data_IF_654511773695
#
_entry.id   IF_654511773695
#
_cell.length_a   1.000
_cell.length_b   1.000
_cell.length_c   1.000
_cell.angle_alpha   90.00
_cell.angle_beta   90.00
_cell.angle_gamma   90.00
#
_symmetry.space_group_name_H-M   'P 1'
#
loop_
_entity.id
_entity.type
_entity.pdbx_description
1 polymer ?
#
# COMPACT_ATOMS: atom_id res chain seq x y z
N UNK A 1 21.58 -23.64 -41.87
CA UNK A 1 20.90 -22.36 -42.12
C UNK A 1 20.43 -21.54 -41.19
N UNK A 2 21.31 -20.46 -40.60
CA UNK A 2 21.41 -19.94 -39.21
C UNK A 2 20.65 -18.66 -39.76
N UNK A 3 19.72 -18.45 -39.28
CA UNK A 3 18.56 -17.37 -39.42
C UNK A 3 18.47 -16.31 -38.04
N UNK A 4 19.55 -15.27 -38.36
CA UNK A 4 19.33 -14.30 -37.24
C UNK A 4 18.41 -13.26 -37.59
N UNK A 5 17.67 -13.08 -36.55
CA UNK A 5 16.99 -12.42 -36.48
C UNK A 5 17.88 -11.10 -35.86
N UNK A 6 17.64 -9.76 -36.36
CA UNK A 6 18.20 -8.83 -36.26
C UNK A 6 17.25 -8.07 -35.29
N UNK A 7 16.83 -7.80 -34.00
CA UNK A 7 16.53 -6.78 -33.39
C UNK A 7 17.08 -5.60 -33.58
N UNK A 8 16.11 -4.41 -34.36
CA UNK A 8 16.40 -3.35 -34.59
C UNK A 8 15.36 -2.63 -32.80
N UNK A 9 16.54 -2.59 -32.46
CA UNK A 9 16.48 -0.93 -31.16
C UNK A 9 16.55 0.07 -31.93
N UNK A 10 15.13 0.78 -31.51
CA UNK A 10 14.67 1.47 -31.80
C UNK A 10 14.97 2.43 -30.45
N UNK A 11 15.96 3.47 -31.38
CA UNK A 11 16.42 4.85 -29.95
C UNK A 11 15.16 5.58 -29.55
N UNK A 12 14.45 5.41 -28.62
CA UNK A 12 13.45 6.58 -28.18
C UNK A 12 14.89 7.34 -27.54
N UNK A 13 15.22 8.35 -28.58
CA UNK A 13 15.64 9.74 -28.19
C UNK A 13 14.61 9.93 -26.85
N UNK A 14 14.86 10.57 -25.44
CA UNK A 14 14.49 10.84 -24.65
C UNK A 14 15.19 12.23 -24.81
N UNK A 15 14.47 12.69 -25.66
CA UNK A 15 14.11 14.30 -25.60
C UNK A 15 14.47 14.98 -24.08
N UNK A 16 15.38 15.23 -23.72
CA UNK A 16 15.36 16.30 -22.39
C UNK A 16 14.37 17.64 -22.67
N UNK A 17 13.05 16.89 -21.84
CA UNK A 17 11.89 17.35 -21.86
C UNK A 17 12.59 18.67 -20.56
N UNK A 18 12.56 19.87 -21.08
CA UNK A 18 12.54 21.45 -20.21
C UNK A 18 11.06 21.10 -19.61
N UNK A 19 10.63 20.67 -18.03
CA UNK A 19 9.69 21.06 -17.46
C UNK A 19 9.09 22.43 -17.79
N UNK A 20 8.24 22.25 -18.43
CA UNK A 20 7.18 22.79 -19.07
C UNK A 20 6.53 23.53 -17.94
N UNK A 21 6.02 25.11 -17.74
CA UNK A 21 5.72 26.03 -16.27
C UNK A 21 4.05 25.05 -16.20
N UNK A 22 4.14 24.65 -15.30
CA UNK A 22 2.65 24.72 -14.97
C UNK A 22 1.27 25.32 -14.98
N UNK A 23 1.58 26.38 -15.55
CA UNK A 23 0.82 27.38 -15.88
C UNK A 23 -0.59 27.01 -16.73
N UNK A 24 -0.56 25.80 -17.43
CA UNK A 24 -1.70 25.45 -18.08
C UNK A 24 -2.53 24.08 -17.61
N UNK A 25 -2.15 23.79 -16.07
CA UNK A 25 -2.54 22.70 -15.59
C UNK A 25 -3.99 22.60 -15.97
N UNK A 26 -5.18 23.28 -15.69
CA UNK A 26 -6.61 22.88 -15.92
C UNK A 26 -6.25 22.59 -17.52
N UNK A 27 -5.71 23.37 -18.07
CA UNK A 27 -6.33 23.39 -20.12
C UNK A 27 -5.14 21.83 -19.79
N UNK A 28 -4.36 21.21 -19.08
CA UNK A 28 -4.19 19.89 -19.79
C UNK A 28 -5.03 19.09 -18.95
N UNK A 29 -5.18 19.03 -18.18
CA UNK A 29 -6.29 17.93 -17.27
C UNK A 29 -7.32 17.91 -18.32
N UNK A 30 -7.90 19.25 -18.77
CA UNK A 30 -9.42 19.30 -19.49
C UNK A 30 -8.84 18.51 -21.14
N UNK A 31 -7.80 18.48 -21.59
CA UNK A 31 -7.10 17.22 -22.55
C UNK A 31 -7.04 15.82 -21.92
N UNK A 32 -7.19 15.75 -20.85
CA UNK A 32 -7.02 13.91 -20.26
C UNK A 32 -5.77 13.81 -20.31
N UNK A 33 -4.87 14.51 -20.13
CA UNK A 33 -3.44 14.75 -20.03
C UNK A 33 -3.32 14.73 -17.92
N UNK A 34 -1.92 13.57 -17.94
CA UNK A 34 -1.65 13.15 -16.21
C UNK A 34 -0.68 14.13 -16.45
N UNK A 35 -0.23 14.67 -14.69
CA UNK A 35 1.40 15.14 -14.61
C UNK A 35 1.59 14.29 -13.31
N UNK A 36 2.44 13.44 -14.10
CA UNK A 36 3.38 12.36 -13.62
C UNK A 36 4.91 12.73 -13.06
N UNK A 37 5.09 11.41 -11.86
CA UNK A 37 6.79 11.76 -11.90
C UNK A 37 7.47 10.88 -11.37
N UNK A 38 8.48 10.29 -12.04
CA UNK A 38 9.19 9.02 -12.21
C UNK A 38 9.86 8.56 -11.09
N UNK A 39 10.96 10.02 -10.31
CA UNK A 39 11.13 9.68 -9.64
C UNK A 39 11.47 10.97 -8.59
N UNK A 40 12.32 10.83 -7.43
CA UNK A 40 12.15 12.46 -6.61
C UNK A 40 13.08 13.74 -7.37
N UNK A 41 14.09 13.01 -7.87
CA UNK A 41 15.02 13.99 -8.89
C UNK A 41 14.80 14.64 -10.05
N UNK A 42 12.91 14.24 -10.36
CA UNK A 42 13.21 14.45 -11.96
C UNK A 42 11.70 14.98 -11.76
N UNK A 43 11.72 16.38 -12.46
CA UNK A 43 10.71 17.35 -12.66
C UNK A 43 9.13 16.43 -12.94
N UNK A 44 8.52 16.82 -12.62
CA UNK A 44 6.94 16.21 -13.43
C UNK A 44 7.01 16.54 -14.93
N UNK A 45 6.32 15.90 -14.97
CA UNK A 45 5.71 16.07 -16.85
C UNK A 45 4.34 15.18 -17.12
N UNK A 46 3.87 16.30 -18.34
CA UNK A 46 2.35 15.69 -18.58
C UNK A 46 2.23 14.42 -19.26
N UNK A 47 1.38 13.34 -19.32
CA UNK A 47 1.29 12.19 -19.87
C UNK A 47 -0.13 11.99 -20.05
N UNK A 48 -0.12 11.17 -21.47
CA UNK A 48 -1.17 10.64 -21.88
C UNK A 48 -1.63 9.31 -20.57
N UNK A 49 -2.47 8.97 -21.03
CA UNK A 49 -3.28 7.51 -20.01
C UNK A 49 -2.41 6.07 -20.85
N UNK A 50 -2.09 6.21 -22.16
CA UNK A 50 -1.36 5.18 -22.74
C UNK A 50 0.37 5.52 -22.26
N UNK A 51 0.31 6.62 -22.68
CA UNK A 51 2.16 6.72 -22.07
C UNK A 51 2.46 6.24 -20.54
N UNK A 52 1.35 6.51 -19.55
CA UNK A 52 1.52 5.97 -17.79
C UNK A 52 1.77 4.38 -18.39
N UNK A 53 0.60 3.71 -19.23
CA UNK A 53 0.71 2.55 -18.93
C UNK A 53 1.56 1.92 -19.63
N UNK A 54 2.59 2.48 -20.74
CA UNK A 54 3.76 2.29 -20.87
C UNK A 54 4.68 2.63 -20.12
N UNK A 55 4.69 2.97 -19.39
CA UNK A 55 5.37 3.32 -18.37
C UNK A 55 5.44 2.26 -17.22
N UNK A 56 4.75 1.48 -17.21
CA UNK A 56 4.14 0.52 -16.42
C UNK A 56 4.91 -0.87 -17.00
N UNK A 57 4.11 -0.74 -18.24
CA UNK A 57 4.87 -2.09 -19.00
C UNK A 57 6.09 -2.41 -19.45
N UNK A 58 6.89 -1.07 -18.98
CA UNK A 58 8.27 -0.97 -19.10
C UNK A 58 9.01 -1.14 -17.48
N UNK A 59 8.28 -1.34 -16.66
CA UNK A 59 8.68 -1.80 -15.35
C UNK A 59 9.10 -0.77 -14.61
N UNK A 60 8.54 1.16 -14.71
CA UNK A 60 8.69 2.02 -14.55
C UNK A 60 7.30 3.02 -13.40
N UNK A 61 7.79 2.65 -12.39
CA UNK A 61 6.45 2.98 -11.38
C UNK A 61 7.15 4.88 -11.35
N UNK A 62 5.54 5.25 -10.57
CA UNK A 62 5.56 6.98 -10.92
C UNK A 62 4.31 7.36 -10.13
N UNK A 63 4.45 8.53 -9.63
CA UNK A 63 3.71 9.33 -8.60
C UNK A 63 2.24 10.02 -9.93
N UNK A 64 1.06 9.90 -9.74
CA UNK A 64 0.03 10.68 -10.73
C UNK A 64 0.23 11.57 -9.34
N UNK A 65 0.09 12.79 -9.83
CA UNK A 65 0.18 14.29 -9.02
C UNK A 65 -0.81 14.75 -9.36
N UNK A 66 -1.59 14.43 -10.20
CA UNK A 66 -2.90 15.22 -10.68
C UNK A 66 -3.78 15.29 -9.65
N UNK A 67 -4.69 14.88 -9.29
CA UNK A 67 -5.40 15.06 -8.36
C UNK A 67 -5.13 15.77 -7.22
N UNK A 68 -4.01 15.64 -6.37
CA UNK A 68 -3.58 16.35 -5.26
C UNK A 68 -2.41 17.45 -5.85
N UNK A 69 -2.30 17.44 -6.60
CA UNK A 69 -1.70 19.09 -7.15
C UNK A 69 -1.60 20.25 -6.73
N UNK A 70 -3.07 20.83 -6.71
CA UNK A 70 -3.42 22.31 -6.24
C UNK A 70 -3.41 22.02 -4.67
N UNK A 71 -3.47 20.87 -4.06
CA UNK A 71 -4.02 20.95 -2.28
C UNK A 71 -2.46 20.78 -1.69
N UNK A 72 -1.16 20.47 -2.59
CA UNK A 72 0.26 20.33 -2.10
C UNK A 72 0.66 21.65 -2.48
N UNK A 73 0.37 22.30 -3.75
CA UNK A 73 0.95 23.51 -3.66
C UNK A 73 0.35 24.84 -3.05
N UNK A 74 -0.99 24.59 -2.05
CA UNK A 74 -1.29 25.30 -1.24
C UNK A 74 -0.71 24.88 -0.54
N UNK A 75 -0.51 23.62 -0.24
CA UNK A 75 0.28 23.27 1.72
C UNK A 75 1.52 24.12 1.68
N UNK A 76 2.22 23.71 0.14
CA UNK A 76 3.49 24.31 0.28
C UNK A 76 3.53 25.96 0.12
N UNK A 77 2.28 26.81 -0.30
CA UNK A 77 2.78 28.11 -0.27
C UNK A 77 2.25 28.79 1.34
N UNK A 78 0.89 27.86 2.34
CA UNK A 78 0.41 28.57 3.26
C UNK A 78 1.92 27.92 4.52
N UNK A 79 2.78 27.11 3.83
CA UNK A 79 3.85 26.30 4.78
C UNK A 79 3.65 25.04 5.78
N UNK A 80 2.25 24.70 5.80
CA UNK A 80 1.80 23.75 5.92
C UNK A 80 3.09 22.58 6.33
N UNK A 81 3.31 22.00 7.62
CA UNK A 81 3.92 21.26 8.19
C UNK A 81 3.68 19.68 8.30
N UNK A 82 3.62 18.23 8.05
CA UNK A 82 3.37 17.34 8.76
C UNK A 82 3.41 17.40 10.03
N UNK A 83 2.65 17.01 10.92
CA UNK A 83 2.42 16.88 12.62
C UNK A 83 2.82 15.72 12.50
N UNK A 84 4.58 15.30 13.19
CA UNK A 84 5.12 13.91 13.43
C UNK A 84 5.56 14.06 14.78
N UNK A 85 4.88 13.23 15.20
CA UNK A 85 5.86 12.59 16.52
C UNK A 85 7.00 12.10 16.38
N UNK A 86 8.28 12.68 16.95
CA UNK A 86 10.05 12.48 17.07
C UNK A 86 9.52 10.93 17.64
N UNK A 87 9.59 9.59 17.12
CA UNK A 87 9.39 8.21 17.60
C UNK A 87 10.93 8.06 17.84
N UNK A 88 11.01 7.72 19.10
CA UNK A 88 12.09 7.10 19.54
C UNK A 88 11.26 5.62 19.51
N UNK A 89 10.97 4.66 18.81
CA UNK A 89 10.29 3.30 18.67
C UNK A 89 10.71 2.96 19.90
N UNK A 90 9.84 2.63 21.52
CA UNK A 90 10.70 2.00 22.13
C UNK A 90 10.54 0.08 21.88
N UNK A 91 11.14 -0.46 22.77
CA UNK A 91 11.79 -1.91 22.68
C UNK A 91 10.39 -2.57 23.04
N UNK A 92 10.13 -3.73 22.05
CA UNK A 92 9.11 -4.52 22.12
C UNK A 92 8.56 -4.77 23.62
N UNK A 93 7.35 -4.51 24.33
CA UNK A 93 7.31 -4.75 25.48
C UNK A 93 6.08 -6.10 25.60
N UNK A 94 5.28 -5.46 24.94
CA UNK A 94 3.66 -6.52 25.07
C UNK A 94 3.70 -7.52 24.75
N UNK A 95 4.97 -8.59 24.50
CA UNK A 95 4.68 -9.87 24.24
C UNK A 95 3.45 -11.03 24.60
N UNK A 96 3.09 -11.32 25.51
CA UNK A 96 1.77 -12.02 26.39
C UNK A 96 1.04 -11.32 25.57
N UNK A 97 0.37 -10.24 24.98
CA UNK A 97 -1.02 -9.57 24.93
C UNK A 97 -0.65 -10.16 23.08
N UNK A 98 0.30 -9.72 22.19
CA UNK A 98 0.62 -9.84 20.81
C UNK A 98 1.03 -11.71 20.66
N UNK A 99 1.85 -12.36 21.54
CA UNK A 99 1.57 -13.89 21.02
C UNK A 99 0.01 -14.49 21.39
N UNK A 100 -1.09 -13.80 22.28
CA UNK A 100 -2.22 -14.46 22.46
C UNK A 100 -3.07 -13.90 21.21
N UNK A 101 -3.25 -12.41 20.84
CA UNK A 101 -3.70 -12.59 19.42
C UNK A 101 -3.07 -12.75 18.35
N UNK A 102 -1.88 -12.70 18.12
CA UNK A 102 -1.51 -13.84 16.98
C UNK A 102 -1.38 -15.52 16.45
N UNK A 103 -1.81 -15.47 17.93
CA UNK A 103 -2.34 -17.20 18.23
C UNK A 103 -4.11 -17.34 17.68
N UNK A 104 -4.56 -15.86 17.50
CA UNK A 104 -6.26 -16.15 16.86
C UNK A 104 -6.27 -15.70 15.44
N UNK A 105 -5.02 -15.62 14.57
CA UNK A 105 -4.79 -15.45 12.89
C UNK A 105 -4.81 -16.51 12.53
N UNK A 106 -5.70 -16.47 11.47
CA UNK A 106 -6.23 -18.05 10.71
C UNK A 106 -6.10 -17.74 9.42
N UNK A 107 -5.08 -18.70 8.37
CA UNK A 107 -4.68 -18.64 6.67
C UNK A 107 -6.15 -19.21 6.35
N UNK A 108 -6.99 -19.76 6.74
CA UNK A 108 -8.40 -20.38 6.16
C UNK A 108 -9.17 -18.83 5.84
N UNK A 109 -9.32 -18.23 6.88
CA UNK A 109 -10.00 -16.98 6.58
C UNK A 109 -9.56 -15.92 5.99
N UNK A 110 -8.36 -15.86 5.64
CA UNK A 110 -7.60 -14.90 4.38
C UNK A 110 -7.53 -15.82 3.60
N UNK A 111 -7.79 -17.02 3.29
CA UNK A 111 -8.03 -17.83 2.16
C UNK A 111 -9.35 -17.45 1.73
N UNK A 112 -10.15 -17.61 2.35
CA UNK A 112 -11.71 -17.48 1.96
C UNK A 112 -12.20 -16.28 1.71
N UNK A 113 -11.34 -14.77 2.20
CA UNK A 113 -11.60 -13.45 1.77
C UNK A 113 -10.86 -13.41 0.44
N UNK A 114 -9.94 -13.63 -0.02
CA UNK A 114 -8.73 -13.49 -1.03
C UNK A 114 -9.77 -14.40 -1.83
N UNK A 115 -10.08 -15.40 -1.54
CA UNK A 115 -10.96 -16.66 -3.02
C UNK A 115 -12.40 -15.53 -3.05
N UNK A 116 -12.87 -14.47 -2.52
CA UNK A 116 -13.91 -13.78 -3.00
C UNK A 116 -13.29 -12.47 -3.44
N UNK A 117 -12.03 -11.95 -3.18
CA UNK A 117 -11.50 -10.48 -4.16
C UNK A 117 -11.13 -10.91 -5.60
N UNK A 118 -10.30 -12.25 -5.77
CA UNK A 118 -9.79 -12.94 -6.99
C UNK A 118 -10.91 -13.74 -7.77
N UNK A 119 -11.94 -13.69 -7.25
CA UNK A 119 -13.39 -13.41 -7.96
C UNK A 119 -13.88 -12.75 -9.29
N UNK A 120 -13.63 -11.66 -8.81
CA UNK A 120 -13.96 -10.31 -9.68
C UNK A 120 -13.02 -10.42 -10.57
N UNK A 121 -13.60 -9.75 -11.72
CA UNK A 121 -12.91 -9.69 -12.78
C UNK A 121 -11.83 -9.07 -12.98
N UNK A 122 -11.54 -7.79 -11.84
CA UNK A 122 -10.59 -7.10 -11.84
C UNK A 122 -10.92 -6.03 -10.46
N UNK A 123 -10.15 -5.54 -9.78
CA UNK A 123 -10.54 -4.29 -8.85
C UNK A 123 -10.09 -3.20 -9.37
N UNK A 124 -10.06 -2.92 -11.12
CA UNK A 124 -9.30 -1.43 -11.26
C UNK A 124 -10.36 -0.76 -10.64
N UNK A 125 -9.65 0.70 -10.04
CA UNK A 125 -10.26 1.46 -9.39
C UNK A 125 -11.31 2.45 -10.22
N UNK A 126 -11.90 1.98 -11.74
CA UNK A 126 -12.64 2.95 -12.99
C UNK A 126 -14.06 2.01 -13.30
N UNK A 127 -13.72 0.65 -12.65
CA UNK A 127 -14.23 -0.78 -13.48
C UNK A 127 -15.45 -0.89 -12.21
N UNK A 128 -16.94 -1.71 -12.45
CA UNK A 128 -17.85 -1.73 -11.48
C UNK A 128 -17.18 -2.98 -10.57
N UNK A 129 -16.95 -3.76 -11.07
CA UNK A 129 -15.87 -4.85 -10.13
C UNK A 129 -14.69 -4.03 -9.35
N UNK A 130 -14.50 -3.21 -9.39
CA UNK A 130 -13.39 -2.29 -8.56
C UNK A 130 -14.19 -2.04 -7.63
N UNK A 131 -15.48 -1.15 -7.94
CA UNK A 131 -16.69 -0.66 -7.11
C UNK A 131 -16.95 -1.80 -5.94
N UNK A 132 -17.00 -2.78 -6.23
CA UNK A 132 -18.06 -3.76 -5.76
C UNK A 132 -16.87 -4.35 -5.32
N UNK A 133 -15.88 -4.78 -5.10
CA UNK A 133 -14.61 -5.41 -4.10
C UNK A 133 -14.65 -4.03 -3.02
N UNK A 134 -14.23 -3.30 -3.21
CA UNK A 134 -14.30 -1.74 -2.68
C UNK A 134 -15.50 -2.18 -1.63
N UNK A 135 -16.72 -2.42 -1.63
CA UNK A 135 -18.20 -2.02 -0.71
C UNK A 135 -18.17 -3.39 -0.27
N UNK A 136 -17.45 -5.10 -0.75
CA UNK A 136 -17.61 -6.13 -0.25
C UNK A 136 -16.30 -5.85 1.02
N UNK A 137 -15.10 -5.15 0.87
CA UNK A 137 -14.04 -5.17 2.10
C UNK A 137 -14.80 -3.84 2.80
N UNK A 138 -15.27 -3.02 3.06
CA UNK A 138 -15.80 -2.07 3.64
C UNK A 138 -17.34 -2.72 4.49
N UNK A 139 -18.00 -3.34 3.69
CA UNK A 139 -19.03 -4.58 4.80
C UNK A 139 -18.36 -5.59 5.47
N UNK A 140 -17.52 -6.34 4.64
CA UNK A 140 -16.56 -7.12 6.22
C UNK A 140 -16.04 -6.07 7.28
N UNK A 141 -15.35 -5.06 7.31
CA UNK A 141 -14.79 -4.38 8.20
C UNK A 141 -16.43 -3.99 9.55
N UNK A 142 -17.40 -3.31 8.81
CA UNK A 142 -18.30 -3.10 9.52
C UNK A 142 -19.01 -4.43 10.34
N UNK A 143 -19.18 -5.61 9.30
CA UNK A 143 -19.57 -6.58 9.92
C UNK A 143 -18.52 -7.18 10.87
N UNK A 144 -17.29 -6.98 11.31
CA UNK A 144 -16.17 -7.03 12.36
C UNK A 144 -16.72 -6.18 13.23
N UNK A 145 -16.71 -5.08 12.72
CA UNK A 145 -16.96 -4.24 14.06
C UNK A 145 -18.31 -4.01 14.90
N UNK A 146 -18.92 -5.28 14.18
CA UNK A 146 -20.72 -3.86 14.63
C UNK A 146 -20.63 -5.01 16.27
N UNK A 147 -21.12 -3.71 16.64
CA UNK A 147 -21.74 -4.10 18.44
C UNK A 147 -20.18 -3.68 19.11
N UNK A 148 -19.55 -2.98 18.45
CA UNK A 148 -18.25 -2.69 19.61
C UNK A 148 -18.10 -1.13 19.38
N UNK A 149 -17.66 -0.60 20.62
CA UNK A 149 -17.71 0.62 20.65
C UNK A 149 -16.73 1.36 20.38
N UNK A 150 -16.39 2.26 20.27
CA UNK A 150 -14.71 2.92 20.08
C UNK A 150 -13.85 2.21 18.51
N UNK A 151 -14.91 1.85 17.73
CA UNK A 151 -14.54 1.78 16.40
C UNK A 151 -15.26 1.96 15.45
N UNK A 152 -14.60 2.68 14.32
CA UNK A 152 -15.62 3.39 13.79
C UNK A 152 -14.80 2.82 11.69
N UNK A 153 -16.00 2.83 10.86
CA UNK A 153 -15.49 2.02 9.68
C UNK A 153 -15.94 3.27 8.60
N UNK A 154 -15.39 3.62 8.11
CA UNK A 154 -15.88 5.00 6.80
C UNK A 154 -15.83 4.62 5.29
N UNK A 155 -15.67 4.77 4.13
CA UNK A 155 -15.49 5.21 2.94
C UNK A 155 -15.05 6.96 2.79
N UNK A 156 -13.78 6.76 2.27
CA UNK A 156 -13.12 7.86 1.62
C UNK A 156 -13.32 8.29 0.41
N UNK A 157 -14.71 9.37 -0.08
CA UNK A 157 -14.75 9.09 -1.77
C UNK A 157 -13.85 9.62 -2.56
N UNK A 158 -13.46 9.46 -3.83
CA UNK A 158 -12.57 9.74 -4.69
C UNK A 158 -12.99 10.68 -5.94
N UNK A 159 -12.87 10.79 -7.15
CA UNK A 159 -13.19 11.67 -8.59
C UNK A 159 -13.72 10.37 -9.35
N UNK A 160 -13.32 9.04 -8.77
CA UNK A 160 -13.34 7.67 -9.94
C UNK A 160 -14.21 6.80 -8.51
N UNK A 161 -14.77 5.67 -9.08
CA UNK A 161 -15.73 4.60 -8.59
C UNK A 161 -15.62 4.16 -7.46
N UNK A 162 -14.36 3.54 -7.39
CA UNK A 162 -13.81 2.86 -6.54
C UNK A 162 -13.28 3.74 -4.99
N UNK A 163 -13.91 3.59 -4.06
CA UNK A 163 -13.76 4.64 -2.91
C UNK A 163 -12.42 3.69 -2.10
N UNK A 164 -11.78 4.31 -1.61
CA UNK A 164 -10.71 3.44 -0.16
C UNK A 164 -11.76 3.52 1.08
N UNK A 165 -11.07 2.90 2.14
CA UNK A 165 -11.81 2.82 3.23
C UNK A 165 -10.93 2.77 4.97
N UNK A 166 -11.48 3.50 5.24
CA UNK A 166 -10.71 3.71 6.71
C UNK A 166 -11.39 2.69 7.81
N UNK A 167 -10.70 1.39 8.67
CA UNK A 167 -11.30 1.18 10.06
C UNK A 167 -10.38 1.63 11.09
N UNK A 168 -11.10 2.15 12.05
CA UNK A 168 -10.25 2.74 13.28
C UNK A 168 -10.42 2.66 14.17
N UNK A 169 -9.88 2.31 15.55
CA UNK A 169 -9.43 1.97 16.64
C UNK A 169 -9.68 3.29 17.47
N UNK A 170 -10.57 4.04 17.63
CA UNK A 170 -10.37 5.50 18.07
C UNK A 170 -8.97 6.20 18.99
N UNK A 171 -8.91 5.14 20.00
CA UNK A 171 -7.68 4.92 21.71
C UNK A 171 -8.23 5.95 22.48
N UNK A 172 -7.49 6.16 23.95
CA UNK A 172 -7.67 6.78 24.55
C UNK A 172 -7.80 7.94 24.87
N UNK A 173 -6.63 8.40 23.35
CA UNK A 173 -6.33 10.07 23.44
C UNK A 173 -6.60 10.01 21.57
N UNK A 174 -8.18 10.55 21.62
CA UNK A 174 -8.25 10.77 20.36
C UNK A 174 -7.42 11.70 19.39
N UNK A 175 -6.85 12.47 20.17
CA UNK A 175 -5.49 13.92 19.24
C UNK A 175 -4.53 12.89 19.63
N UNK A 176 -3.71 11.52 19.83
CA UNK A 176 -2.62 11.39 19.76
C UNK A 176 -2.38 11.07 18.39
N UNK A 177 -0.86 10.97 18.05
CA UNK A 177 -0.62 10.44 16.77
C UNK A 177 -0.83 9.10 16.08
N UNK A 178 -1.76 8.64 15.09
CA UNK A 178 -2.10 8.04 14.85
C UNK A 178 -0.72 6.45 14.39
N UNK A 179 -1.50 5.52 14.19
CA UNK A 179 -0.34 4.28 13.92
C UNK A 179 -1.40 3.97 12.63
N UNK A 180 -0.55 3.69 11.87
CA UNK A 180 -1.58 3.74 10.57
C UNK A 180 -0.97 2.36 9.74
N UNK A 181 -2.13 1.18 9.27
CA UNK A 181 -1.42 0.22 8.40
C UNK A 181 -2.21 0.37 7.27
N UNK A 182 -1.73 0.30 6.15
CA UNK A 182 -1.62 0.35 4.53
C UNK A 182 -1.94 -0.62 4.07
N UNK A 183 -2.59 -0.85 2.79
CA UNK A 183 -2.51 -1.54 1.73
C UNK A 183 -3.75 -0.80 0.49
N UNK A 184 -3.35 -1.26 -0.07
CA UNK A 184 -4.35 -1.15 -1.87
C UNK A 184 -5.34 -2.41 -2.18
N UNK A 185 -6.56 -1.78 -2.79
CA UNK A 185 -7.09 -2.84 -3.16
C UNK A 185 -7.83 -2.99 -4.59
N UNK A 186 -7.63 -2.11 -5.45
CA UNK A 186 -7.16 -2.60 -6.87
C UNK A 186 -6.28 -3.47 -7.22
N UNK A 187 -6.53 -3.79 -8.84
CA UNK A 187 -5.26 -4.76 -9.37
C UNK A 187 -5.52 -4.63 -10.80
N UNK A 188 -4.61 -4.47 -11.77
CA UNK A 188 -4.36 -4.18 -13.02
C UNK A 188 -3.88 -5.34 -13.92
N UNK A 189 -4.54 -5.64 -15.20
CA UNK A 189 -3.83 -6.06 -15.98
C UNK A 189 -3.34 -5.57 -17.18
N UNK A 190 -2.09 -4.93 -16.99
CA UNK A 190 -1.49 -3.95 -18.52
C UNK A 190 -1.89 -4.58 -19.76
N UNK A 191 -2.36 -5.66 -20.06
CA UNK A 191 -2.39 -5.98 -21.61
C UNK A 191 -3.97 -5.40 -21.67
N UNK A 192 -4.39 -5.50 -20.59
CA UNK A 192 -6.16 -4.21 -21.03
C UNK A 192 -6.90 -4.07 -19.83
N UNK A 193 -6.78 -2.86 -18.94
CA UNK A 193 -6.76 -2.46 -17.62
C UNK A 193 -7.48 -2.12 -17.17
N UNK A 194 -8.54 -1.79 -18.17
CA UNK A 194 -10.28 -1.54 -17.94
C UNK A 194 -10.94 -3.15 -17.52
N UNK A 195 -10.65 -4.17 -18.43
CA UNK A 195 -11.60 -5.33 -18.66
C UNK A 195 -10.73 -6.26 -18.38
N UNK A 196 -9.27 -6.59 -18.55
CA UNK A 196 -9.12 -7.33 -18.62
C UNK A 196 -8.73 -8.18 -16.77
N UNK A 197 -8.76 -9.46 -17.31
CA UNK A 197 -8.70 -10.37 -16.43
C UNK A 197 -7.42 -9.59 -15.27
N UNK A 198 -7.77 -9.77 -13.88
CA UNK A 198 -6.89 -8.96 -12.99
C UNK A 198 -7.19 -10.33 -12.06
N UNK A 199 -6.86 -10.84 -11.17
CA UNK A 199 -7.37 -11.99 -10.08
C UNK A 199 -6.83 -11.12 -8.77
N UNK A 200 -5.34 -10.22 -8.99
CA UNK A 200 -4.57 -9.45 -8.29
C UNK A 200 -4.34 -10.74 -6.62
N UNK A 201 -4.03 -11.91 -6.77
CA UNK A 201 -4.21 -12.41 -5.65
C UNK A 201 -2.90 -12.09 -5.07
N UNK A 202 -1.78 -11.77 -5.46
CA UNK A 202 -0.66 -11.33 -4.32
C UNK A 202 -0.87 -9.71 -4.31
N UNK A 203 -0.70 -9.60 -5.51
CA UNK A 203 -0.71 -7.37 -5.69
C UNK A 203 -2.12 -7.11 -5.87
N UNK A 204 -2.75 -6.60 -5.10
CA UNK A 204 -2.21 -6.60 -3.38
C UNK A 204 -4.11 -7.54 -2.62
N UNK A 205 -4.11 -8.35 -3.16
CA UNK A 205 -5.18 -9.00 -2.60
C UNK A 205 -4.60 -9.95 -0.96
N UNK A 206 -3.04 -10.20 -0.93
CA UNK A 206 -2.59 -10.74 -0.26
C UNK A 206 -2.28 -9.64 1.28
N UNK A 207 -1.82 -8.37 1.10
CA UNK A 207 -1.85 -7.28 1.85
C UNK A 207 -3.60 -7.13 2.52
N UNK A 208 -4.06 -7.28 1.44
CA UNK A 208 -5.84 -6.49 1.57
C UNK A 208 -5.91 -7.67 3.07
N UNK A 209 -6.18 -8.96 2.64
CA UNK A 209 -7.04 -9.92 3.46
C UNK A 209 -5.59 -10.37 4.90
N UNK A 210 -4.40 -9.50 4.76
CA UNK A 210 -3.94 -9.75 5.93
C UNK A 210 -4.47 -8.29 6.98
N UNK A 211 -4.83 -7.29 6.74
CA UNK A 211 -5.07 -6.48 6.83
C UNK A 211 -6.51 -6.52 7.44
N UNK A 212 -7.58 -7.19 6.61
CA UNK A 212 -9.08 -7.46 7.19
C UNK A 212 -9.03 -8.82 8.43
N UNK A 213 -7.68 -9.77 8.42
CA UNK A 213 -7.38 -10.31 9.70
C UNK A 213 -6.58 -9.99 10.71
N UNK A 214 -5.79 -9.35 10.62
CA UNK A 214 -5.42 -8.48 11.46
C UNK A 214 -6.70 -7.58 12.51
N UNK A 215 -6.66 -6.55 12.11
CA UNK A 215 -8.61 -5.88 12.07
C UNK A 215 -9.26 -6.91 12.90
N UNK A 216 -9.92 -8.03 12.58
CA UNK A 216 -11.05 -8.96 12.93
C UNK A 216 -9.98 -9.52 14.33
N UNK A 217 -8.77 -9.93 14.59
CA UNK A 217 -8.30 -10.37 15.59
C UNK A 217 -7.96 -9.73 16.60
N UNK A 218 -7.71 -8.47 16.27
CA UNK A 218 -7.40 -6.80 17.72
C UNK A 218 -8.88 -6.52 17.82
N UNK A 219 -10.39 -6.91 17.24
CA UNK A 219 -11.42 -6.37 17.87
C UNK A 219 -11.59 -7.60 18.44
N UNK A 220 -11.79 -9.03 17.96
CA UNK A 220 -12.01 -10.10 18.53
C UNK A 220 -11.40 -10.25 20.17
N UNK A 221 -10.00 -9.53 20.29
CA UNK A 221 -9.40 -9.77 21.71
C UNK A 221 -10.21 -8.24 22.39
N UNK A 222 -10.37 -7.43 21.77
CA UNK A 222 -11.21 -6.23 22.70
C UNK A 222 -9.72 -5.17 22.90
N UNK A 223 -9.00 -5.25 21.87
CA UNK A 223 -7.94 -4.47 21.27
C UNK A 223 -8.44 -2.68 21.88
N UNK A 224 -7.62 -1.80 22.58
CA UNK A 224 -8.10 -1.06 23.12
C UNK A 224 -7.12 -0.16 23.74
N UNK A 225 -6.46 0.60 22.18
CA UNK A 225 -5.21 1.47 22.51
C UNK A 225 -5.03 2.78 22.85
N UNK A 226 -4.11 3.11 23.33
CA UNK A 226 -3.57 4.54 24.15
C UNK A 226 -4.16 5.64 22.75
N UNK A 227 -3.65 5.28 21.57
CA UNK A 227 -3.62 6.13 20.47
C UNK A 227 -4.53 5.84 19.70
N UNK A 228 -5.11 6.75 18.76
CA UNK A 228 -5.58 6.00 17.17
C UNK A 228 -4.61 4.82 16.70
N UNK A 229 -5.30 3.88 16.38
CA UNK A 229 -4.83 2.21 15.24
C UNK A 229 -5.78 2.49 14.02
N UNK A 230 -5.33 2.92 12.52
CA UNK A 230 -6.19 2.73 11.65
C UNK A 230 -5.84 1.72 10.97
N UNK A 231 -6.74 1.41 10.16
CA UNK A 231 -6.24 0.19 8.97
C UNK A 231 -7.25 0.97 7.63
N UNK A 232 -6.38 1.27 6.78
CA UNK A 232 -6.42 1.88 5.12
C UNK A 232 -6.54 1.47 4.50
N UNK A 233 -7.60 0.72 3.20
CA UNK A 233 -7.33 0.03 2.25
C UNK A 233 -7.25 1.14 1.01
N UNK A 234 -6.57 1.28 0.26
CA UNK A 234 -6.65 2.92 -0.52
C UNK A 234 -6.94 2.06 -2.46
N UNK A 235 -7.90 3.12 -2.92
CA UNK A 235 -8.17 2.62 -4.34
C UNK A 235 -7.30 3.63 -5.04
N UNK A 236 -7.19 2.81 -6.74
CA UNK A 236 -6.21 3.38 -7.16
C UNK A 236 -4.53 3.27 -6.84
N UNK A 237 -3.78 2.57 -6.63
CA UNK A 237 -2.26 2.53 -6.18
C UNK A 237 -1.79 2.42 -7.93
N UNK A 238 -2.17 1.74 -8.63
CA UNK A 238 -1.99 0.59 -9.69
C UNK A 238 -1.53 1.42 -10.47
N UNK A 239 -2.28 2.77 -10.71
CA UNK A 239 -2.45 4.26 -11.64
C UNK A 239 -1.58 5.22 -10.90
N UNK A 240 -0.69 5.24 -9.96
CA UNK A 240 0.07 6.30 -9.67
C UNK A 240 -0.32 6.86 -8.08
N UNK A 241 -0.80 5.76 -7.31
CA UNK A 241 -1.14 6.29 -6.03
C UNK A 241 -1.97 7.12 -5.47
N UNK A 242 -2.89 7.40 -6.29
CA UNK A 242 -3.60 8.12 -6.25
C UNK A 242 -4.66 8.36 -4.98
N UNK A 243 -5.15 6.51 -4.48
CA UNK A 243 -5.79 6.85 -3.06
C UNK A 243 -5.29 7.17 -1.97
N UNK A 244 -3.89 6.99 -1.69
CA UNK A 244 -3.09 7.23 -0.58
C UNK A 244 -2.53 8.35 -0.37
N UNK A 245 -2.25 9.39 -1.63
CA UNK A 245 -2.23 9.98 -1.98
C UNK A 245 -3.23 11.15 -1.41
N UNK A 246 -4.21 11.10 -1.63
CA UNK A 246 -5.45 11.86 -1.55
C UNK A 246 -5.83 11.88 -0.06
N UNK A 247 -5.02 10.56 0.42
CA UNK A 247 -5.72 10.44 1.79
C UNK A 247 -4.38 11.03 3.04
N UNK A 248 -2.84 10.90 2.34
CA UNK A 248 -2.11 11.34 3.34
C UNK A 248 -2.18 12.94 3.06
N UNK A 249 -2.14 13.76 1.93
CA UNK A 249 -2.63 15.18 1.69
C UNK A 249 -3.52 15.78 2.73
N UNK A 250 -4.69 15.05 2.60
CA UNK A 250 -5.87 15.28 3.35
C UNK A 250 -5.71 15.50 5.39
N UNK A 251 -5.07 14.04 5.55
CA UNK A 251 -4.12 14.67 6.91
C UNK A 251 -3.49 15.48 6.99
N UNK A 252 -2.41 15.89 6.19
CA UNK A 252 -1.89 17.03 6.18
C UNK A 252 -2.41 18.31 6.57
N UNK A 253 -2.68 18.51 5.80
CA UNK A 253 -4.09 19.93 5.37
C UNK A 253 -4.82 19.99 6.75
N UNK A 254 -5.12 18.69 7.22
CA UNK A 254 -6.35 19.00 8.53
C UNK A 254 -5.57 18.54 9.77
N UNK A 255 -4.35 18.67 9.79
CA UNK A 255 -3.19 19.11 11.02
C UNK A 255 -3.61 17.14 11.63
N UNK A 256 -3.68 16.05 11.09
CA UNK A 256 -3.67 15.75 11.83
C UNK A 256 -2.15 14.66 12.31
N UNK A 257 -2.08 14.18 13.22
CA UNK A 257 -0.62 13.69 13.75
C UNK A 257 -0.64 12.37 13.05
N UNK A 258 0.71 11.57 12.52
CA UNK A 258 0.98 10.21 12.07
C UNK A 258 2.28 10.01 13.08
N UNK A 259 2.23 8.93 13.67
CA UNK A 259 3.38 8.08 14.92
C UNK A 259 3.89 7.07 13.81
N UNK A 260 3.06 6.27 12.68
CA UNK A 260 4.17 5.81 12.16
C UNK A 260 2.65 5.06 10.93
N UNK A 261 2.85 4.97 9.71
CA UNK A 261 2.46 4.46 8.48
C UNK A 261 3.61 3.40 8.40
N UNK A 262 2.54 1.92 7.94
CA UNK A 262 2.94 0.95 8.06
C UNK A 262 2.54 -0.05 6.50
N UNK A 263 2.88 -0.22 5.26
CA UNK A 263 2.26 -0.46 4.26
C UNK A 263 2.25 -2.09 3.92
N UNK A 264 0.89 -2.93 3.77
CA UNK A 264 1.53 -3.95 3.41
C UNK A 264 1.46 -4.37 1.72
N UNK A 265 2.01 -5.19 1.17
CA UNK A 265 2.06 -4.91 -0.28
C UNK A 265 2.50 -5.95 -1.15
N UNK A 266 2.22 -6.91 -1.30
CA UNK A 266 2.50 -8.34 -1.86
C UNK A 266 3.55 -8.72 -0.68
N UNK A 267 2.91 -9.72 -0.03
CA UNK A 267 3.21 -10.71 1.19
C UNK A 267 2.90 -12.02 1.46
N UNK A 268 2.38 -12.54 -0.48
CA UNK A 268 2.45 -13.84 -0.48
C UNK A 268 3.75 -15.23 -1.24
N UNK A 269 4.44 -13.91 -1.60
CA UNK A 269 5.06 -15.00 -2.23
C UNK A 269 7.14 -14.70 -1.79
N UNK A 270 7.07 -16.43 -2.09
CA UNK A 270 8.62 -16.44 -2.02
C UNK A 270 9.47 -17.24 -3.35
N UNK A 271 10.55 -16.87 -3.52
CA UNK A 271 10.73 -17.30 -4.93
C UNK A 271 11.85 -18.87 -4.32
N UNK A 272 10.79 -19.92 -5.13
CA UNK A 272 11.44 -20.91 -5.03
C UNK A 272 12.04 -21.30 -4.97
N UNK A 273 12.93 -21.69 -3.85
CA UNK A 273 14.12 -22.35 -3.20
C UNK A 273 15.44 -20.74 -2.67
N UNK A 274 15.21 -19.48 -2.68
CA UNK A 274 15.53 -18.85 -1.84
C UNK A 274 15.15 -18.72 -0.48
N UNK A 275 15.94 -17.99 0.62
CA UNK A 275 15.27 -18.31 2.24
C UNK A 275 14.29 -17.51 2.47
N UNK A 276 13.25 -17.71 2.72
CA UNK A 276 12.12 -17.22 3.27
C UNK A 276 12.53 -15.91 4.20
N UNK A 277 12.34 -14.87 3.92
CA UNK A 277 12.25 -13.81 4.95
C UNK A 277 11.29 -12.55 4.77
N UNK A 278 10.99 -11.62 5.39
CA UNK A 278 10.29 -10.41 5.37
C UNK A 278 11.57 -9.25 5.12
N UNK A 279 11.41 -8.53 3.98
CA UNK A 279 12.42 -7.75 3.62
C UNK A 279 11.69 -6.42 3.93
N UNK A 280 12.64 -5.55 3.71
CA UNK A 280 12.50 -4.05 4.56
C UNK A 280 12.78 -3.04 2.88
N UNK A 281 11.53 -2.56 2.78
CA UNK A 281 12.16 -1.35 1.55
C UNK A 281 13.02 -0.21 2.33
N UNK A 282 13.94 0.59 1.61
CA UNK A 282 14.75 1.49 2.22
C UNK A 282 14.46 3.16 1.70
N UNK A 283 13.80 3.04 0.24
CA UNK A 283 13.87 4.10 -0.24
C UNK A 283 12.47 4.90 0.30
N UNK A 284 11.93 6.06 0.61
CA UNK A 284 11.12 6.61 0.84
C UNK A 284 10.17 6.10 2.47
N UNK A 285 11.17 5.99 3.19
CA UNK A 285 10.94 5.33 4.25
C UNK A 285 11.50 5.93 5.73
N UNK A 286 11.23 5.92 6.92
CA UNK A 286 11.41 6.23 8.15
C UNK A 286 12.48 5.49 8.95
N UNK A 287 13.69 5.30 8.47
CA UNK A 287 15.21 4.24 8.46
C UNK A 287 14.82 4.11 10.61
N UNK A 288 14.38 5.00 11.40
CA UNK A 288 13.89 4.18 12.83
C UNK A 288 12.98 3.30 12.53
N UNK A 289 11.74 3.42 11.77
CA UNK A 289 10.83 2.74 12.04
C UNK A 289 11.11 1.59 11.63
N UNK A 290 11.54 1.37 10.18
CA UNK A 290 12.32 -0.26 9.60
C UNK A 290 13.29 -0.47 10.77
N UNK A 291 13.58 0.08 11.37
CA UNK A 291 14.71 -0.71 12.67
C UNK A 291 13.81 -1.30 13.80
N UNK A 292 13.42 -0.50 13.71
CA UNK A 292 11.95 -1.09 14.64
C UNK A 292 11.45 -2.14 14.68
N UNK A 293 10.69 -2.20 13.32
CA UNK A 293 10.04 -3.61 12.26
C UNK A 293 11.22 -4.65 12.26
N UNK A 294 12.33 -4.42 12.04
CA UNK A 294 13.18 -5.27 12.55
C UNK A 294 13.18 -6.05 13.85
N UNK A 295 13.33 -5.04 14.68
CA UNK A 295 13.13 -5.78 16.77
C UNK A 295 11.58 -6.94 16.43
N UNK A 296 10.88 -6.08 15.94
CA UNK A 296 9.09 -6.64 15.90
C UNK A 296 9.30 -8.46 15.01
N UNK A 297 10.10 -8.10 14.25
CA UNK A 297 9.88 -9.83 13.30
C UNK A 297 10.89 -10.54 14.05
N UNK A 298 12.20 -10.12 14.81
CA UNK A 298 12.77 -10.67 15.79
C UNK A 298 12.22 -11.58 16.50
N UNK A 299 11.30 -10.85 17.31
CA UNK A 299 10.56 -10.93 18.53
C UNK A 299 8.89 -11.86 18.01
N UNK A 300 8.81 -12.30 16.87
CA UNK A 300 6.79 -12.53 16.75
C UNK A 300 6.64 -12.74 15.42
N UNK A 301 8.14 -13.03 14.48
CA UNK A 301 7.60 -13.97 13.47
C UNK A 301 8.44 -14.86 13.71
N UNK A 302 7.90 -15.54 12.55
CA UNK A 302 8.88 -17.55 12.58
C UNK A 302 10.06 -16.93 11.55
N UNK A 303 10.27 -16.73 10.21
CA UNK A 303 10.62 -16.02 9.64
C UNK A 303 11.80 -14.53 10.10
N UNK A 304 13.12 -14.57 10.10
CA UNK A 304 14.25 -13.71 9.73
C UNK A 304 13.67 -12.63 9.16
N UNK A 305 14.19 -11.33 9.44
CA UNK A 305 13.99 -10.06 8.32
C UNK A 305 15.50 -10.29 7.26
N UNK A 306 15.21 -10.33 5.79
CA UNK A 306 16.11 -10.33 4.62
C UNK A 306 16.62 -8.75 4.67
N UNK A 307 17.46 -9.29 3.88
CA UNK A 307 18.10 -7.81 3.38
C UNK A 307 17.34 -7.02 2.72
N UNK A 308 17.60 -5.23 2.84
CA UNK A 308 16.89 -4.25 2.02
C UNK A 308 16.80 -4.39 0.92
N UNK A 309 15.01 -3.89 0.35
CA UNK A 309 14.64 -3.88 -0.58
C UNK A 309 14.85 -2.58 -1.18
N UNK A 310 15.12 -2.32 -1.93
CA UNK A 310 15.01 -0.84 -3.02
C UNK A 310 14.27 -0.72 -4.36
N UNK A 311 13.46 -0.10 -4.52
CA UNK A 311 12.46 0.04 -5.55
C UNK A 311 13.01 0.97 -6.35
N UNK A 312 13.63 1.95 -6.32
CA UNK A 312 14.62 3.20 -6.78
C UNK A 312 13.61 3.81 -7.16
N UNK A 313 11.93 3.73 -7.38
CA UNK A 313 10.73 5.13 -7.47
C UNK A 313 9.61 4.73 -6.06
N UNK A 314 8.68 5.48 -6.30
CA UNK A 314 7.29 5.24 -5.66
C UNK A 314 6.49 4.45 -5.65
N UNK A 315 6.94 3.06 -5.67
CA UNK A 315 6.67 1.43 -5.71
C UNK A 315 5.72 1.18 -4.75
N UNK A 316 5.25 2.13 -3.52
CA UNK A 316 3.89 1.57 -3.07
C UNK A 316 3.21 2.65 -2.30
N UNK A 317 2.04 2.73 -1.48
CA UNK A 317 1.80 3.63 -0.83
C UNK A 317 1.97 4.24 0.42
N UNK A 318 3.30 3.45 0.56
CA UNK A 318 4.11 3.94 1.64
C UNK A 318 4.85 5.72 1.42
N UNK A 319 5.00 5.50 -0.05
CA UNK A 319 5.90 7.08 -0.35
C UNK A 319 4.94 8.01 -0.57
N UNK A 320 3.62 7.64 -0.16
CA UNK A 320 2.67 9.35 -0.50
C UNK A 320 2.47 9.52 0.80
N UNK A 321 2.65 8.69 2.41
CA UNK A 321 2.98 9.24 3.28
C UNK A 321 4.31 10.03 3.69
N UNK A 322 5.32 9.25 3.16
CA UNK A 322 6.65 9.96 3.01
C UNK A 322 6.76 11.26 2.27
N UNK A 323 6.32 11.11 1.32
CA UNK A 323 5.89 12.63 0.80
C UNK A 323 5.35 13.35 1.26
N UNK A 324 4.26 13.67 1.88
CA UNK A 324 3.85 14.25 2.99
C UNK A 324 4.45 14.54 4.28
N UNK A 325 5.65 14.01 4.37
CA UNK A 325 6.75 14.31 5.61
C UNK A 325 6.31 13.09 6.71
N UNK A 326 5.27 12.05 6.92
CA UNK A 326 5.14 11.36 7.79
C UNK A 326 5.70 9.93 7.96
N UNK A 327 6.59 9.37 9.34
CA UNK A 327 6.77 8.12 9.06
C UNK A 327 6.32 6.96 8.72
N UNK A 328 7.24 6.61 7.47
CA UNK A 328 6.52 5.74 6.65
C UNK A 328 7.36 4.34 6.84
N UNK A 329 7.16 2.76 6.70
CA UNK A 329 7.67 1.83 6.42
C UNK A 329 7.01 0.68 5.58
N UNK A 330 8.16 -0.02 5.07
CA UNK A 330 7.57 -1.51 3.77
C UNK A 330 7.70 -2.35 3.94
N UNK A 331 7.43 -3.47 4.87
CA UNK A 331 7.78 -4.60 4.64
C UNK A 331 7.22 -5.47 3.91
N UNK A 332 8.32 -5.84 2.37
CA UNK A 332 7.48 -6.78 1.80
C UNK A 332 8.06 -8.05 1.46
N UNK A 333 7.56 -9.04 0.77
CA UNK A 333 7.62 -10.29 0.40
C UNK A 333 9.09 -10.96 -0.02
N UNK A 334 9.90 -10.17 -0.53
CA UNK A 334 10.85 -10.71 -0.91
C UNK A 334 12.12 -9.72 -1.16
N UNK A 335 13.36 -10.09 -1.25
CA UNK A 335 14.62 -9.26 -1.75
C UNK A 335 14.52 -8.63 -3.10
N UNK A 336 15.34 -7.38 -3.46
CA UNK A 336 15.32 -7.25 -4.65
C UNK A 336 15.13 -8.71 -5.68
N UNK A 337 14.64 -7.92 -7.00
CA UNK A 337 14.60 -9.00 -7.93
C UNK A 337 13.93 -10.51 -8.03
N UNK A 338 13.25 -10.83 -6.39
CA UNK A 338 12.60 -11.76 -6.48
C UNK A 338 11.03 -11.98 -5.84
N UNK A 339 10.96 -10.87 -6.36
CA UNK A 339 9.16 -10.33 -6.00
C UNK A 339 8.65 -11.54 -6.92
N UNK A 340 6.96 -11.60 -7.07
CA UNK A 340 5.86 -12.33 -8.03
C UNK A 340 6.54 -12.12 -9.55
N UNK A 341 6.71 -13.04 -10.49
CA UNK A 341 7.28 -11.98 -11.70
C UNK A 341 5.36 -12.06 -12.26
N UNK A 342 4.65 -12.73 -11.71
CA UNK A 342 3.46 -12.69 -12.66
C UNK A 342 2.49 -11.58 -12.00
N UNK A 343 2.43 -10.58 -11.32
CA UNK A 343 1.76 -9.03 -11.10
C UNK A 343 1.66 -8.63 -12.18
N UNK A 344 0.32 -7.71 -12.16
CA UNK A 344 -0.37 -6.64 -13.31
C UNK A 344 -0.69 -7.50 -14.16
N UNK A 345 -1.38 -9.19 -13.94
CA UNK A 345 -1.82 -10.04 -15.10
C UNK A 345 -2.66 -10.73 -14.45
N UNK A 346 -3.19 -11.79 -15.69
CA UNK A 346 -4.38 -12.47 -15.30
C UNK A 346 -3.61 -13.89 -14.46
N UNK A 347 -2.50 -13.73 -14.51
CA UNK A 347 -1.31 -15.08 -14.00
C UNK A 347 -1.16 -14.89 -12.56
N UNK A 348 -1.68 -13.48 -12.04
CA UNK A 348 -1.54 -13.41 -10.45
C UNK A 348 -2.52 -14.06 -9.58
N UNK A 349 -2.39 -15.34 -9.42
CA UNK A 349 -3.18 -16.53 -8.52
C UNK A 349 -2.46 -16.73 -7.27
N UNK A 350 -3.27 -17.50 -6.62
CA UNK A 350 -2.39 -18.62 -5.45
C UNK A 350 -1.83 -19.74 -6.24
N UNK A 351 -1.85 -20.36 -7.20
CA UNK A 351 -1.66 -21.31 -7.92
C UNK A 351 -0.14 -21.22 -8.34
N UNK A 352 0.70 -19.54 -8.39
CA UNK A 352 1.58 -19.03 -8.43
C UNK A 352 2.94 -20.02 -7.59
N UNK A 353 3.41 -20.54 -8.52
CA UNK A 353 4.73 -21.59 -7.60
C UNK A 353 5.35 -20.18 -7.06
N UNK A 354 5.60 -20.60 -5.82
CA UNK A 354 6.21 -19.72 -4.75
C UNK A 354 5.52 -19.19 -4.26
N UNK A 355 3.70 -18.91 -4.11
CA UNK A 355 2.71 -18.27 -3.18
C UNK A 355 2.75 -19.49 -2.26
N UNK A 356 2.76 -18.72 -1.44
CA UNK A 356 2.73 -19.62 0.18
C UNK A 356 1.92 -18.47 1.66
N UNK A 357 0.76 -19.39 1.55
CA UNK A 357 0.29 -18.61 2.96
C UNK A 357 0.72 -18.66 4.50
N UNK A 358 2.00 -19.25 4.72
CA UNK A 358 2.31 -19.27 6.00
C UNK A 358 2.89 -18.32 5.37
N UNK A 359 3.80 -17.95 4.86
CA UNK A 359 4.25 -16.98 4.14
C UNK A 359 3.60 -15.25 4.41
N UNK A 360 2.51 -15.29 4.08
CA UNK A 360 1.53 -13.90 4.01
C UNK A 360 1.32 -14.00 5.42
N UNK A 361 1.04 -14.96 6.51
CA UNK A 361 0.54 -15.32 7.77
C UNK A 361 1.97 -14.34 8.57
N UNK A 362 3.36 -14.09 8.24
CA UNK A 362 4.06 -13.55 9.27
C UNK A 362 4.10 -11.90 8.82
N UNK A 363 3.75 -11.80 7.87
CA UNK A 363 2.90 -10.61 7.71
C UNK A 363 1.77 -9.74 8.33
N UNK A 364 0.48 -10.87 8.90
CA UNK A 364 -0.35 -10.59 9.43
C UNK A 364 0.31 -10.42 10.73
N UNK A 365 1.53 -11.64 11.47
CA UNK A 365 1.64 -11.03 13.06
C UNK A 365 2.61 -10.24 13.02
N UNK A 366 3.77 -10.15 11.98
CA UNK A 366 4.05 -8.15 12.01
C UNK A 366 3.40 -7.13 12.21
N UNK A 367 2.46 -7.03 11.07
CA UNK A 367 0.94 -5.77 11.06
C UNK A 367 0.28 -5.94 12.86
N UNK A 368 -0.31 -7.16 13.69
CA UNK A 368 -0.39 -7.55 14.74
C UNK A 368 0.73 -6.55 15.92
N UNK A 369 1.80 -7.29 15.82
CA UNK A 369 2.32 -7.04 16.34
C UNK A 369 2.61 -5.69 16.76
N UNK A 370 3.11 -4.49 15.93
CA UNK A 370 3.16 -3.38 15.70
C UNK A 370 2.09 -2.52 16.11
N UNK A 371 0.75 -2.76 15.54
CA UNK A 371 -0.72 -2.86 15.67
C UNK A 371 -0.69 -2.16 17.55
N UNK A 372 0.02 -3.60 18.19
CA UNK A 372 -0.34 -3.54 20.16
C UNK A 372 1.03 -2.85 20.53
N UNK A 373 1.92 -2.53 19.81
CA UNK A 373 3.10 -2.39 20.64
C UNK A 373 3.10 -0.58 20.19
N UNK A 374 2.87 -0.32 19.40
CA UNK A 374 2.90 1.20 18.71
C UNK A 374 1.80 1.81 19.45
N UNK A 375 0.36 0.97 19.32
CA UNK A 375 -0.63 1.60 19.81
C UNK A 375 -1.03 1.56 21.45
N UNK A 376 -0.08 0.79 22.38
CA UNK A 376 -0.47 1.21 23.45
C UNK A 376 0.80 1.87 24.43
N UNK A 377 1.44 2.78 23.41
CA UNK A 377 2.53 3.83 24.09
C UNK A 377 1.75 5.38 23.67
#
# INVERSE_FOLDING_TARGET
MKFTRALALGSICLSAVFAAPVSDFDANVAKGLRLIQTSEDTAPFWATEDQKLDLLRADKGFFDLTETYHQVEEQKAKGIKAIVERATYPSPSKSSTVKSIISTLSTSRMQSNLATLTSYNNRYYTSSTGSSSSTWIYNQLVSIASGKSGITVSQYSHSWAQKSIIAKFNGASTSAAAVIFGCHIDSINLSSPSSGRAPGADDNGTGTVNLIEVFRALVTAGFSPARPVEFHFYAAEEVGLLGSQAIAANYKSSGKAVYAMINLDMTGYFKPGSTEVIALVTDRVDSGLNTYLRSLISAYCSIPAGTDYQCGYACSDHASWNTQGYPAAFPFEAPTVSENPNIHSSSDTTSVNGFSWTHSLEFAKLATAAAVELGSV
#
